data_IF_625390132926
#
_entry.id   IF_625390132926
#
_cell.length_a   1.000
_cell.length_b   1.000
_cell.length_c   1.000
_cell.angle_alpha   90.00
_cell.angle_beta   90.00
_cell.angle_gamma   90.00
#
_symmetry.space_group_name_H-M   'P 1'
#
loop_
_entity.id
_entity.type
_entity.pdbx_description
1 polymer ?
#
# COMPACT_ATOMS: atom_id res chain seq x y z
N UNK A 1 -36.86 -52.78 25.66
CA UNK A 1 -36.37 -52.68 24.07
C UNK A 1 -35.37 -51.14 24.95
N UNK A 2 -34.29 -51.62 24.61
CA UNK A 2 -32.99 -51.09 25.03
C UNK A 2 -32.42 -49.70 24.09
N UNK A 3 -32.87 -48.49 24.51
CA UNK A 3 -32.35 -47.50 23.55
C UNK A 3 -30.75 -46.88 24.04
N UNK A 4 -30.09 -47.23 22.80
CA UNK A 4 -28.51 -46.93 23.02
C UNK A 4 -28.53 -45.41 23.20
N UNK A 5 -28.81 -45.01 23.89
CA UNK A 5 -28.34 -42.83 23.48
C UNK A 5 -26.52 -42.86 22.99
N UNK A 6 -26.08 -43.13 22.19
CA UNK A 6 -24.84 -42.68 21.59
C UNK A 6 -24.59 -41.15 22.54
N UNK A 7 -23.42 -40.71 23.43
CA UNK A 7 -23.45 -39.32 23.70
C UNK A 7 -22.27 -39.01 22.34
N UNK A 8 -22.77 -38.37 21.56
CA UNK A 8 -21.20 -37.49 20.72
C UNK A 8 -21.05 -36.22 21.30
N UNK A 9 -20.18 -36.57 22.32
CA UNK A 9 -19.17 -35.60 22.87
C UNK A 9 -17.99 -34.84 21.17
N UNK A 10 -19.04 -33.31 20.73
CA UNK A 10 -18.33 -33.10 20.13
C UNK A 10 -17.08 -32.05 20.68
N UNK A 11 -15.90 -32.51 21.04
CA UNK A 11 -14.95 -31.73 21.57
C UNK A 11 -14.58 -30.44 20.25
N UNK A 12 -15.52 -28.93 20.83
CA UNK A 12 -14.82 -27.88 20.03
C UNK A 12 -13.65 -27.52 20.05
N UNK A 13 -12.45 -27.63 19.56
CA UNK A 13 -11.20 -27.20 19.70
C UNK A 13 -11.39 -26.02 19.00
N UNK A 14 -11.17 -24.92 20.10
CA UNK A 14 -11.19 -23.64 19.17
C UNK A 14 -10.32 -23.61 18.64
N UNK A 15 -10.43 -22.96 17.27
CA UNK A 15 -9.48 -22.17 16.28
C UNK A 15 -8.92 -21.28 16.60
N UNK A 16 -7.64 -21.10 17.39
CA UNK A 16 -7.27 -19.98 17.70
C UNK A 16 -6.22 -19.51 16.44
N UNK A 17 -7.44 -18.21 16.00
CA UNK A 17 -6.37 -17.37 14.73
C UNK A 17 -5.40 -16.45 15.28
N UNK A 18 -4.29 -16.90 15.64
CA UNK A 18 -3.09 -15.59 16.11
C UNK A 18 -3.18 -14.14 14.62
N UNK A 19 -3.41 -13.42 14.69
CA UNK A 19 -2.96 -12.33 13.87
C UNK A 19 -1.52 -12.39 13.88
N UNK A 20 -1.05 -12.30 12.91
CA UNK A 20 0.48 -11.76 12.38
C UNK A 20 1.17 -11.10 13.74
N UNK A 21 1.61 -10.98 14.16
CA UNK A 21 2.65 -10.32 15.64
C UNK A 21 2.96 -9.68 14.66
N UNK A 22 2.27 -7.77 14.71
CA UNK A 22 3.44 -6.97 14.61
C UNK A 22 4.58 -6.47 15.65
N UNK A 23 5.02 -7.73 16.19
CA UNK A 23 6.93 -7.79 16.35
C UNK A 23 7.61 -6.43 15.76
N UNK A 24 8.07 -5.25 16.40
CA UNK A 24 9.09 -5.07 15.14
C UNK A 24 9.96 -5.44 15.16
N UNK A 25 10.44 -5.69 13.30
CA UNK A 25 11.84 -6.78 13.00
C UNK A 25 12.82 -5.85 12.89
N UNK A 26 13.87 -5.82 13.54
CA UNK A 26 15.11 -5.36 13.67
C UNK A 26 15.55 -4.96 12.14
N UNK A 27 14.89 -4.20 11.25
CA UNK A 27 15.14 -3.88 10.08
C UNK A 27 15.86 -2.86 9.81
N UNK A 28 17.00 -2.87 8.94
CA UNK A 28 17.80 -1.75 8.83
C UNK A 28 16.64 -0.50 8.48
N UNK A 29 17.11 0.77 8.90
CA UNK A 29 16.45 1.87 8.89
C UNK A 29 15.87 1.81 6.98
N UNK A 30 15.02 1.64 6.93
CA UNK A 30 14.83 2.29 5.06
C UNK A 30 15.27 3.12 4.60
N UNK A 31 15.19 3.40 4.07
CA UNK A 31 15.80 4.34 3.06
C UNK A 31 14.55 5.98 3.19
N UNK A 32 15.05 6.87 3.79
CA UNK A 32 13.75 7.82 3.90
C UNK A 32 13.20 8.09 2.37
N UNK A 33 11.94 8.36 2.68
CA UNK A 33 11.29 8.84 1.36
C UNK A 33 10.51 9.80 1.47
N UNK A 34 10.18 10.56 0.30
CA UNK A 34 9.23 11.82 0.32
C UNK A 34 7.93 11.35 -0.54
N UNK A 35 6.47 11.18 0.12
CA UNK A 35 5.54 10.70 -0.82
C UNK A 35 4.78 12.05 -1.27
N UNK A 36 4.32 11.62 -1.98
CA UNK A 36 3.40 13.06 -2.68
C UNK A 36 2.25 12.59 -3.52
N UNK A 37 1.15 13.60 -3.11
CA UNK A 37 -0.34 13.06 -4.18
C UNK A 37 -0.78 14.31 -4.76
N UNK A 38 -0.90 13.48 -5.80
CA UNK A 38 -1.35 14.89 -6.84
C UNK A 38 -3.06 14.55 -7.46
N UNK A 39 -3.76 15.22 -7.18
CA UNK A 39 -5.06 14.93 -7.68
C UNK A 39 -5.11 15.55 -8.73
N UNK A 40 -6.19 14.73 -10.08
CA UNK A 40 -6.56 15.30 -11.32
C UNK A 40 -7.55 16.17 -10.95
N UNK A 41 -7.91 17.17 -11.50
CA UNK A 41 -9.18 17.94 -11.51
C UNK A 41 -10.23 17.92 -12.26
N UNK A 42 -11.24 18.30 -12.12
CA UNK A 42 -12.35 17.72 -13.48
C UNK A 42 -12.22 18.85 -14.51
N UNK A 43 -12.44 17.64 -15.60
CA UNK A 43 -12.09 17.99 -16.74
C UNK A 43 -10.06 18.02 -17.20
N UNK A 44 -9.62 17.74 -16.20
CA UNK A 44 -7.87 17.83 -16.34
C UNK A 44 -7.33 16.77 -17.30
N UNK A 45 -6.47 16.93 -17.96
CA UNK A 45 -5.66 15.93 -19.18
C UNK A 45 -4.49 15.22 -18.41
N UNK A 46 -5.02 13.88 -17.81
CA UNK A 46 -3.69 13.01 -16.67
C UNK A 46 -2.86 12.80 -17.38
N UNK A 47 -3.00 12.78 -19.25
CA UNK A 47 -0.87 12.52 -19.78
C UNK A 47 -0.38 14.11 -19.58
N UNK A 48 -1.45 15.12 -19.60
CA UNK A 48 -0.87 16.60 -19.55
C UNK A 48 0.03 16.46 -17.89
N UNK A 49 -0.29 16.33 -17.03
CA UNK A 49 -0.03 15.88 -15.67
C UNK A 49 1.29 14.95 -15.41
N UNK A 50 1.11 13.49 -16.51
CA UNK A 50 1.92 12.74 -16.11
C UNK A 50 3.06 13.65 -16.45
N UNK A 51 3.14 14.15 -17.60
CA UNK A 51 4.20 14.58 -18.06
C UNK A 51 5.18 15.67 -17.23
N UNK A 52 4.03 16.13 -16.86
CA UNK A 52 4.99 17.75 -15.91
C UNK A 52 5.01 16.58 -14.73
N UNK A 53 4.74 16.07 -14.22
CA UNK A 53 5.17 15.48 -13.08
C UNK A 53 6.56 14.37 -13.50
N UNK A 54 6.52 13.63 -15.14
CA UNK A 54 7.87 13.46 -15.07
C UNK A 54 9.01 14.45 -14.99
N UNK A 55 8.30 15.37 -15.28
CA UNK A 55 9.75 16.27 -15.69
C UNK A 55 10.20 16.81 -14.33
N UNK A 56 9.12 17.17 -13.42
CA UNK A 56 9.80 17.39 -11.95
C UNK A 56 10.53 16.24 -10.92
N UNK A 57 10.02 15.13 -11.50
CA UNK A 57 10.98 13.79 -10.59
C UNK A 57 12.11 14.08 -11.09
N UNK A 58 12.47 14.06 -12.75
CA UNK A 58 13.98 14.73 -12.86
C UNK A 58 14.46 15.56 -12.45
N UNK A 59 14.03 16.50 -12.49
CA UNK A 59 14.69 18.03 -11.48
C UNK A 59 14.99 17.15 -10.27
N UNK A 60 13.66 16.61 -9.28
CA UNK A 60 14.26 16.56 -8.21
C UNK A 60 15.52 15.54 -7.76
N UNK A 61 15.81 14.55 -9.08
CA UNK A 61 16.97 13.47 -8.89
C UNK A 61 18.00 14.12 -9.52
N UNK A 62 18.24 15.64 -10.23
CA UNK A 62 19.24 16.62 -10.80
C UNK A 62 19.65 17.06 -9.24
N UNK A 63 18.40 17.08 -8.69
CA UNK A 63 18.60 18.23 -7.34
C UNK A 63 19.44 17.18 -5.79
N UNK A 64 19.70 15.83 -6.34
CA UNK A 64 20.11 15.61 -5.33
C UNK A 64 19.18 13.95 -4.53
N UNK A 65 18.31 13.50 -5.09
CA UNK A 65 17.28 12.71 -4.60
C UNK A 65 18.04 11.25 -5.68
N UNK A 66 17.90 10.20 -4.81
CA UNK A 66 18.34 8.82 -5.12
C UNK A 66 17.67 8.61 -6.46
N UNK A 67 16.71 8.41 -6.33
CA UNK A 67 15.25 7.99 -6.96
C UNK A 67 14.09 8.34 -7.31
N UNK A 68 13.14 8.99 -7.85
CA UNK A 68 12.23 9.23 -8.08
C UNK A 68 10.97 8.38 -8.43
N UNK A 69 10.09 7.80 -8.22
CA UNK A 69 9.42 6.82 -8.55
C UNK A 69 7.37 7.76 -8.95
N UNK A 70 6.93 7.16 -10.13
CA UNK A 70 5.43 7.82 -10.11
C UNK A 70 4.52 6.36 -10.22
N UNK A 71 3.28 6.24 -9.66
CA UNK A 71 2.43 5.93 -9.65
C UNK A 71 1.28 7.03 -10.44
N UNK A 72 0.56 6.33 -11.09
CA UNK A 72 -0.57 6.83 -11.56
C UNK A 72 -1.84 6.05 -11.16
N UNK A 73 -2.65 6.15 -9.71
CA UNK A 73 -3.63 5.63 -9.47
C UNK A 73 -5.27 5.74 -10.30
N UNK A 74 -5.53 5.10 -10.92
CA UNK A 74 -6.63 4.38 -12.22
C UNK A 74 -7.79 3.95 -11.25
N UNK A 75 -7.97 3.90 -9.73
CA UNK A 75 -9.42 3.06 -9.30
C UNK A 75 -9.63 3.67 -8.12
N UNK A 76 -11.47 3.79 -7.64
CA UNK A 76 -11.62 4.34 -6.55
C UNK A 76 -12.15 5.79 -6.99
N UNK A 77 -12.34 6.54 -6.09
CA UNK A 77 -13.04 7.70 -6.20
C UNK A 77 -12.11 9.30 -6.32
N UNK A 78 -10.82 8.59 -5.94
CA UNK A 78 -9.69 9.70 -6.20
C UNK A 78 -9.08 9.33 -7.46
N UNK A 79 -9.01 9.60 -7.84
CA UNK A 79 -8.26 9.64 -9.66
C UNK A 79 -6.21 10.43 -9.50
N UNK A 80 -5.62 10.33 -9.58
CA UNK A 80 -4.79 11.18 -9.15
C UNK A 80 -2.96 9.97 -9.37
N UNK A 81 -2.36 11.21 -9.12
CA UNK A 81 -0.64 10.52 -9.44
C UNK A 81 0.04 10.68 -7.38
N UNK A 82 0.87 9.19 -7.54
CA UNK A 82 1.44 9.37 -6.34
C UNK A 82 2.83 9.48 -6.79
N UNK A 83 3.70 10.18 -5.96
CA UNK A 83 5.33 10.23 -6.46
C UNK A 83 5.66 10.13 -4.93
N UNK A 84 7.37 8.94 -5.23
CA UNK A 84 7.91 9.18 -4.11
C UNK A 84 9.62 9.39 -4.50
N UNK A 85 10.39 9.76 -3.51
CA UNK A 85 11.38 9.96 -4.13
C UNK A 85 12.11 9.62 -2.62
N UNK A 86 13.55 9.33 -2.88
CA UNK A 86 14.03 8.67 -2.15
C UNK A 86 16.15 8.81 -1.57
N UNK A 87 16.25 9.19 -0.49
CA UNK A 87 17.56 9.69 -0.42
C UNK A 87 18.86 9.17 0.02
#
# INVERSE_FOLDING_TARGET
>A
MKRITLFLLTALTPLVVNADNHAEKNQAPLPMAIFSTYEIPGGGSPSAIQAALTEYLKAEEAAGYDDCAMYQHQFGAQRGFYTSCVF
#
